data_IF_765377154042
#
_entry.id   IF_765377154042
#
_cell.length_a   1.000
_cell.length_b   1.000
_cell.length_c   1.000
_cell.angle_alpha   90.00
_cell.angle_beta   90.00
_cell.angle_gamma   90.00
#
_symmetry.space_group_name_H-M   'P 1'
#
loop_
_entity.id
_entity.type
_entity.pdbx_description
1 polymer ?
#
# COMPACT_ATOMS: atom_id res chain seq x y z
N UNK A 1 4.90 0.68 4.34
CA UNK A 1 3.50 1.11 4.50
C UNK A 1 2.33 0.71 5.64
N UNK A 2 2.50 -0.85 5.04
CA UNK A 2 1.97 -2.24 5.99
C UNK A 2 1.97 -1.89 7.59
N UNK A 3 3.40 -2.19 8.00
CA UNK A 3 3.83 -2.35 9.24
C UNK A 3 3.83 -1.67 10.28
N UNK A 4 3.89 0.02 9.60
CA UNK A 4 3.86 1.02 10.16
C UNK A 4 2.01 0.83 10.54
N UNK A 5 1.27 1.09 9.63
CA UNK A 5 -0.11 0.41 9.82
C UNK A 5 -0.61 -0.20 10.80
N UNK A 6 -0.26 -1.14 10.46
CA UNK A 6 -0.63 -2.41 11.96
C UNK A 6 -0.19 -2.22 12.83
N UNK A 7 1.17 -1.62 13.24
CA UNK A 7 1.63 -1.25 14.88
C UNK A 7 0.67 0.01 15.23
N UNK A 8 0.89 1.02 14.60
CA UNK A 8 0.19 2.50 14.80
C UNK A 8 -1.36 2.19 15.25
N UNK A 9 -1.79 1.45 14.35
CA UNK A 9 -3.54 1.14 14.51
C UNK A 9 -3.90 0.04 15.90
N UNK A 10 -2.97 -0.58 15.92
CA UNK A 10 -2.99 -1.40 17.10
C UNK A 10 -3.57 -2.34 16.59
N UNK A 11 -3.89 -3.00 15.42
CA UNK A 11 -4.10 -4.24 14.49
C UNK A 11 -3.33 -5.27 14.48
N UNK A 12 -4.43 -6.63 14.75
CA UNK A 12 -3.41 -8.06 15.07
C UNK A 12 -2.74 -8.19 14.19
N UNK A 13 -1.53 -8.88 14.34
CA UNK A 13 -0.13 -9.22 13.30
C UNK A 13 -0.67 -9.89 12.13
N UNK A 14 -1.80 -11.00 12.70
CA UNK A 14 -2.92 -11.48 11.42
C UNK A 14 -3.12 -11.12 9.90
N UNK A 15 -3.52 -9.46 10.70
CA UNK A 15 -4.15 -8.79 9.68
C UNK A 15 -2.75 -7.67 8.69
N UNK A 16 -1.16 -8.49 8.74
CA UNK A 16 -0.43 -8.19 8.09
C UNK A 16 -0.64 -8.37 6.48
N UNK A 17 -1.29 -9.90 6.03
CA UNK A 17 -1.12 -10.19 5.04
C UNK A 17 -1.95 -9.33 3.96
N UNK A 18 -3.15 -8.68 4.71
CA UNK A 18 -4.52 -7.75 4.21
C UNK A 18 -3.95 -6.71 4.09
N UNK A 19 -3.11 -5.85 5.29
CA UNK A 19 -2.44 -4.57 5.26
C UNK A 19 -1.45 -4.19 4.03
N UNK A 20 -0.44 -5.46 3.63
CA UNK A 20 0.51 -5.72 2.37
C UNK A 20 -0.34 -5.41 1.47
N UNK A 21 -1.53 -6.62 1.56
CA UNK A 21 -2.02 -6.40 -0.21
C UNK A 21 -2.80 -4.71 -0.11
N UNK A 22 -3.61 -4.55 0.56
CA UNK A 22 -4.44 -3.10 0.33
C UNK A 22 -3.10 -2.44 -0.16
N UNK A 23 -1.82 -2.07 1.09
CA UNK A 23 -0.80 -0.87 0.75
C UNK A 23 -0.39 -1.44 -0.69
N UNK A 24 -0.43 -2.81 -1.09
CA UNK A 24 0.12 -2.72 -2.51
C UNK A 24 -0.76 -2.46 -3.81
N UNK A 25 -2.15 -2.75 -3.59
CA UNK A 25 -3.09 -2.42 -4.60
C UNK A 25 -3.22 -0.59 -4.74
N UNK A 26 -3.27 0.18 -3.76
CA UNK A 26 -3.57 2.00 -3.50
C UNK A 26 -2.01 1.91 -4.05
N UNK A 27 -0.53 1.46 -3.96
CA UNK A 27 0.62 1.94 -4.68
C UNK A 27 0.29 1.77 -5.85
N UNK A 28 -0.32 0.62 -6.64
CA UNK A 28 -0.32 0.26 -7.66
C UNK A 28 -1.11 1.39 -8.83
N UNK A 29 -2.61 1.75 -7.76
CA UNK A 29 -3.14 2.08 -8.61
C UNK A 29 -3.33 3.81 -8.29
N UNK A 30 -2.48 4.23 -7.28
CA UNK A 30 -1.76 5.72 -7.33
C UNK A 30 -1.04 6.16 -7.84
N UNK A 31 -1.04 7.76 -8.56
CA UNK A 31 0.05 8.44 -9.44
C UNK A 31 1.11 8.57 -8.35
N UNK A 32 2.41 8.57 -9.23
CA UNK A 32 3.46 8.73 -8.23
C UNK A 32 4.28 10.22 -9.08
N UNK A 33 4.99 10.30 -8.59
CA UNK A 33 5.59 11.56 -9.03
C UNK A 33 6.90 11.69 -9.88
N UNK A 34 7.16 10.62 -10.14
CA UNK A 34 7.96 9.41 -11.20
C UNK A 34 7.43 9.75 -12.40
N UNK A 35 5.96 9.21 -12.45
CA UNK A 35 5.18 8.14 -13.43
C UNK A 35 4.71 9.39 -14.62
N UNK A 36 4.54 10.38 -13.93
CA UNK A 36 4.28 11.46 -14.78
C UNK A 36 2.26 11.29 -15.05
N UNK A 37 1.94 11.53 -14.26
CA UNK A 37 0.26 11.06 -14.05
C UNK A 37 -0.28 9.82 -14.47
N UNK A 38 0.88 8.77 -14.81
CA UNK A 38 0.53 7.29 -14.63
C UNK A 38 0.07 6.68 -13.32
N UNK A 39 -0.03 5.24 -13.22
CA UNK A 39 0.16 4.71 -11.94
C UNK A 39 0.74 3.10 -12.44
N UNK A 40 1.28 2.92 -11.65
CA UNK A 40 2.64 1.83 -11.69
C UNK A 40 2.13 0.74 -12.28
N UNK A 41 0.75 0.29 -12.34
CA UNK A 41 0.47 -0.88 -13.06
C UNK A 41 0.21 -0.50 -14.23
N UNK A 42 0.20 1.08 -14.74
CA UNK A 42 0.15 0.97 -16.38
C UNK A 42 1.87 0.88 -17.28
N UNK A 43 2.36 0.55 -16.61
CA UNK A 43 3.83 0.42 -16.78
C UNK A 43 4.78 -1.24 -16.86
#
# INVERSE_FOLDING_TARGET
>A
MARSMVKQKDLPKELWGEAVSTATYLLNKCPTKKLKNRVPEEI
#
